data_IF_967856120835
#
_entry.id   IF_967856120835
#
_cell.length_a   1.000
_cell.length_b   1.000
_cell.length_c   1.000
_cell.angle_alpha   90.00
_cell.angle_beta   90.00
_cell.angle_gamma   90.00
#
_symmetry.space_group_name_H-M   'P 1'
#
loop_
_entity.id
_entity.type
_entity.pdbx_description
1 polymer ?
#
# COMPACT_ATOMS: atom_id res chain seq x y z
N UNK A 1 -48.03 -42.14 4.48
CA UNK A 1 -47.55 -40.66 5.12
C UNK A 1 -46.30 -40.66 6.25
N UNK A 2 -45.13 -41.02 5.72
CA UNK A 2 -44.23 -41.22 6.29
C UNK A 2 -43.22 -39.94 7.02
N UNK A 3 -43.64 -39.36 8.15
CA UNK A 3 -42.65 -38.60 8.94
C UNK A 3 -41.07 -38.36 8.87
N UNK A 4 -41.52 -36.49 8.13
CA UNK A 4 -40.11 -35.58 7.80
C UNK A 4 -39.12 -35.84 9.11
N UNK A 5 -39.34 -36.34 10.20
CA UNK A 5 -38.42 -35.95 11.56
C UNK A 5 -37.47 -37.39 11.39
N UNK A 6 -37.81 -38.17 10.96
CA UNK A 6 -36.30 -39.13 10.89
C UNK A 6 -35.36 -39.05 9.83
N UNK A 7 -35.22 -38.09 9.25
CA UNK A 7 -33.92 -37.19 8.62
C UNK A 7 -32.88 -36.91 9.68
N UNK A 8 -33.74 -35.66 10.59
CA UNK A 8 -32.76 -34.65 11.50
C UNK A 8 -32.63 -35.48 12.87
N UNK A 9 -31.86 -36.35 13.04
CA UNK A 9 -31.64 -36.16 14.54
C UNK A 9 -31.30 -35.23 15.24
N UNK A 10 -31.90 -34.33 15.67
CA UNK A 10 -31.82 -32.89 16.73
C UNK A 10 -31.00 -33.70 17.95
N UNK A 11 -31.12 -34.82 18.15
CA UNK A 11 -30.63 -35.30 19.75
C UNK A 11 -28.94 -34.44 19.70
N UNK A 12 -28.39 -34.76 18.93
CA UNK A 12 -26.38 -34.83 18.69
C UNK A 12 -26.46 -32.94 18.42
N UNK A 13 -27.56 -32.22 18.83
CA UNK A 13 -26.97 -30.91 18.89
C UNK A 13 -26.83 -30.42 20.28
N UNK A 14 -26.91 -30.60 21.47
CA UNK A 14 -26.08 -30.57 22.84
C UNK A 14 -24.56 -30.77 22.79
N UNK A 15 -24.23 -31.24 21.85
CA UNK A 15 -22.75 -30.99 21.56
C UNK A 15 -21.35 -30.34 20.82
N UNK A 16 -22.16 -29.74 19.69
CA UNK A 16 -21.79 -28.58 18.75
C UNK A 16 -21.86 -27.38 19.26
N UNK A 17 -20.91 -27.13 20.10
CA UNK A 17 -20.65 -25.85 20.23
C UNK A 17 -20.56 -25.16 19.36
N UNK A 18 -21.11 -23.63 18.70
CA UNK A 18 -21.19 -22.98 18.28
C UNK A 18 -19.73 -22.73 17.36
N UNK A 19 -18.83 -22.82 16.41
CA UNK A 19 -17.65 -22.50 16.28
C UNK A 19 -16.95 -21.59 16.90
N UNK A 20 -18.01 -20.17 16.89
CA UNK A 20 -17.42 -19.13 17.25
C UNK A 20 -17.79 -18.72 19.28
N UNK A 21 -18.25 -20.04 19.56
CA UNK A 21 -18.82 -19.73 20.73
C UNK A 21 -17.76 -20.18 22.27
N UNK A 22 -16.78 -20.70 21.75
CA UNK A 22 -15.75 -21.05 22.20
C UNK A 22 -14.19 -19.49 21.85
N UNK A 23 -15.06 -18.82 21.51
CA UNK A 23 -14.00 -17.65 21.32
C UNK A 23 -14.82 -16.40 21.88
N UNK A 24 -16.17 -16.67 22.58
CA UNK A 24 -16.77 -15.56 23.46
C UNK A 24 -16.11 -15.05 24.46
N UNK A 25 -15.44 -13.55 24.59
CA UNK A 25 -14.60 -13.61 25.31
C UNK A 25 -13.32 -13.17 25.50
N UNK A 26 -12.83 -13.86 24.00
CA UNK A 26 -11.35 -14.19 23.45
C UNK A 26 -11.18 -12.66 22.65
N UNK A 27 -9.71 -11.94 22.73
CA UNK A 27 -9.58 -11.18 21.69
C UNK A 27 -9.23 -11.44 20.89
N UNK A 28 -8.49 -12.39 20.82
CA UNK A 28 -7.79 -13.41 19.32
C UNK A 28 -8.31 -14.73 19.51
N UNK A 29 -8.33 -15.46 18.47
CA UNK A 29 -8.81 -16.65 17.76
C UNK A 29 -7.68 -17.58 18.18
N UNK A 30 -6.20 -16.40 17.82
CA UNK A 30 -4.63 -17.18 18.21
C UNK A 30 -4.58 -17.00 19.77
N UNK A 31 -2.99 -18.57 19.98
CA UNK A 31 -2.89 -18.09 21.76
C UNK A 31 -1.96 -17.44 21.85
N UNK A 32 -2.65 -16.99 23.33
CA UNK A 32 -1.79 -15.22 23.46
C UNK A 32 -0.29 -15.48 23.86
N UNK A 33 0.19 -14.59 22.77
CA UNK A 33 1.36 -15.13 22.80
C UNK A 33 2.51 -15.75 21.61
N UNK A 34 1.92 -16.51 20.61
CA UNK A 34 2.36 -17.32 19.49
C UNK A 34 1.60 -16.50 18.28
N UNK A 35 2.69 -16.76 17.84
CA UNK A 35 2.51 -15.92 16.46
C UNK A 35 1.77 -16.86 15.52
N UNK A 36 0.87 -16.13 14.69
CA UNK A 36 0.26 -17.32 13.81
C UNK A 36 0.63 -18.10 12.60
N UNK A 37 2.02 -17.16 12.60
CA UNK A 37 3.02 -18.14 11.38
C UNK A 37 4.32 -18.04 12.12
N UNK A 38 5.09 -19.20 11.65
CA UNK A 38 6.39 -19.49 12.45
C UNK A 38 7.81 -18.37 11.95
N UNK A 39 8.16 -17.87 12.36
CA UNK A 39 9.47 -16.86 12.28
C UNK A 39 10.28 -16.92 10.82
N UNK A 40 10.18 -18.07 10.29
CA UNK A 40 10.77 -18.48 9.05
C UNK A 40 10.02 -17.25 8.05
N UNK A 41 8.71 -17.14 8.05
CA UNK A 41 8.03 -16.50 7.17
C UNK A 41 7.87 -15.27 7.25
N UNK A 42 8.20 -14.67 8.32
CA UNK A 42 8.79 -13.29 8.56
C UNK A 42 9.80 -12.90 7.48
N UNK A 43 11.02 -13.92 7.64
CA UNK A 43 12.12 -13.15 6.65
C UNK A 43 11.89 -13.55 5.36
N UNK A 44 11.32 -14.91 5.26
CA UNK A 44 10.69 -15.00 3.71
C UNK A 44 10.03 -13.60 3.00
N UNK A 45 9.17 -13.24 3.81
CA UNK A 45 7.98 -11.77 3.45
C UNK A 45 9.54 -10.83 3.31
N UNK A 46 10.09 -10.42 4.38
CA UNK A 46 10.53 -9.02 4.50
C UNK A 46 11.93 -9.12 3.21
N UNK A 47 12.44 -10.27 3.10
CA UNK A 47 13.42 -10.15 2.54
C UNK A 47 13.70 -10.76 1.29
N UNK A 48 12.71 -12.14 1.09
CA UNK A 48 12.64 -13.02 -0.01
C UNK A 48 12.03 -12.16 -0.95
N UNK A 49 10.42 -11.85 -0.07
CA UNK A 49 9.63 -10.81 -1.27
C UNK A 49 10.41 -9.30 -1.30
N UNK A 50 11.40 -8.87 -0.75
CA UNK A 50 11.27 -7.62 -0.94
C UNK A 50 12.94 -7.90 -2.04
N UNK A 51 13.70 -8.74 -1.71
CA UNK A 51 14.76 -8.98 -2.97
C UNK A 51 14.38 -9.10 -4.37
N UNK A 52 13.55 -9.98 -4.18
CA UNK A 52 12.77 -11.17 -5.71
C UNK A 52 12.00 -10.13 -6.18
N UNK A 53 10.72 -8.97 -5.41
CA UNK A 53 10.29 -7.62 -6.35
C UNK A 53 11.52 -6.77 -6.81
N UNK A 54 12.40 -6.54 -5.79
CA UNK A 54 13.50 -5.22 -6.25
C UNK A 54 14.66 -6.20 -8.15
N UNK A 55 14.64 -7.41 -7.59
CA UNK A 55 15.25 -8.33 -9.02
C UNK A 55 14.97 -8.10 -10.54
N UNK A 56 13.43 -8.37 -9.91
CA UNK A 56 11.79 -8.39 -11.08
C UNK A 56 12.37 -6.72 -11.80
N UNK A 57 11.87 -5.69 -10.91
CA UNK A 57 11.99 -4.14 -11.35
C UNK A 57 13.07 -4.10 -11.68
N UNK A 58 14.43 -4.46 -11.55
CA UNK A 58 15.51 -3.95 -11.41
C UNK A 58 15.89 -4.56 -13.38
N UNK A 59 15.37 -6.18 -13.20
CA UNK A 59 15.18 -7.01 -14.22
C UNK A 59 14.65 -5.99 -15.78
N UNK A 60 13.25 -6.03 -15.25
CA UNK A 60 12.62 -4.94 -16.29
C UNK A 60 12.82 -3.74 -16.83
N UNK A 61 13.98 -3.01 -15.63
CA UNK A 61 14.48 -1.71 -16.33
C UNK A 61 15.94 -2.15 -17.32
N UNK A 62 16.24 -3.07 -17.01
CA UNK A 62 17.81 -3.28 -18.02
C UNK A 62 16.87 -4.18 -18.94
N UNK A 63 15.86 -4.78 -19.27
CA UNK A 63 14.78 -5.11 -20.40
C UNK A 63 14.74 -3.83 -21.26
N UNK A 64 14.35 -3.36 -20.48
CA UNK A 64 13.72 -2.16 -20.99
C UNK A 64 15.14 -1.38 -21.46
N UNK A 65 16.18 -0.90 -21.19
CA UNK A 65 16.76 -0.51 -21.30
C UNK A 65 17.48 -1.08 -22.36
N UNK A 66 17.87 -1.90 -22.68
CA UNK A 66 18.42 -3.14 -23.50
C UNK A 66 17.06 -3.05 -25.30
N UNK A 67 16.17 -3.59 -24.92
CA UNK A 67 15.36 -3.47 -26.14
C UNK A 67 14.56 -1.92 -26.24
N UNK A 68 14.54 -1.03 -25.44
CA UNK A 68 13.40 0.45 -25.54
C UNK A 68 14.75 1.24 -26.34
N UNK A 69 14.22 1.16 -27.57
CA UNK A 69 15.53 2.28 -28.68
C UNK A 69 15.70 3.47 -27.77
N UNK A 70 15.88 3.78 -26.52
CA UNK A 70 15.43 5.35 -25.64
C UNK A 70 17.36 5.60 -25.23
N UNK A 71 17.76 6.16 -25.44
CA UNK A 71 19.00 6.70 -25.50
C UNK A 71 19.14 6.91 -23.71
N UNK A 72 20.27 7.25 -23.08
CA UNK A 72 21.02 7.79 -21.88
C UNK A 72 19.71 8.05 -21.13
N UNK A 73 19.45 7.32 -19.61
CA UNK A 73 18.72 7.80 -18.69
C UNK A 73 19.16 9.45 -18.24
N UNK A 74 18.61 10.08 -18.69
CA UNK A 74 18.44 11.56 -18.89
C UNK A 74 17.16 12.09 -17.66
N UNK A 75 17.98 12.91 -16.31
CA UNK A 75 17.47 13.28 -15.26
C UNK A 75 15.74 13.34 -15.72
N UNK A 76 15.37 14.08 -16.67
CA UNK A 76 13.83 14.26 -17.05
C UNK A 76 13.55 12.68 -17.17
N UNK A 77 13.57 11.76 -17.57
CA UNK A 77 13.31 10.34 -17.96
C UNK A 77 13.30 9.99 -16.39
N UNK A 78 13.78 9.87 -15.63
CA UNK A 78 13.89 9.24 -13.96
C UNK A 78 12.94 10.14 -13.18
N UNK A 79 12.48 11.14 -13.87
CA UNK A 79 11.68 12.18 -12.95
C UNK A 79 9.97 12.24 -13.74
N UNK A 80 9.85 12.01 -15.04
CA UNK A 80 8.71 12.15 -15.49
C UNK A 80 8.14 10.59 -16.61
N UNK A 81 8.88 9.84 -15.97
CA UNK A 81 9.05 8.38 -16.87
C UNK A 81 9.11 8.52 -18.81
N UNK A 82 9.85 9.53 -19.15
CA UNK A 82 9.26 10.12 -20.39
C UNK A 82 7.62 10.63 -20.92
N UNK A 83 6.83 10.74 -20.12
CA UNK A 83 5.65 10.88 -20.44
C UNK A 83 4.96 9.63 -21.14
N UNK A 84 5.43 8.77 -21.19
CA UNK A 84 4.77 7.83 -22.17
C UNK A 84 3.74 7.00 -21.36
N UNK A 85 3.35 7.47 -20.32
CA UNK A 85 2.18 6.01 -19.41
C UNK A 85 1.30 6.36 -19.93
N UNK A 86 0.68 5.22 -20.25
CA UNK A 86 -0.64 5.10 -20.38
C UNK A 86 -2.17 5.53 -18.92
N UNK A 87 -2.83 5.98 -19.61
CA UNK A 87 -3.95 6.68 -18.76
C UNK A 87 -4.49 5.36 -17.39
N UNK A 88 -4.60 3.90 -17.98
CA UNK A 88 -4.84 2.71 -17.10
C UNK A 88 -3.98 2.55 -15.92
N UNK A 89 -2.34 2.42 -17.04
CA UNK A 89 -1.83 2.56 -16.01
C UNK A 89 -1.30 3.75 -14.56
N UNK A 90 -1.51 4.57 -14.77
CA UNK A 90 -1.83 5.77 -13.86
C UNK A 90 -2.44 5.40 -13.45
N UNK A 91 -3.82 5.15 -13.33
CA UNK A 91 -4.75 5.36 -12.76
C UNK A 91 -4.63 4.33 -11.56
N UNK A 92 -4.41 2.83 -11.88
CA UNK A 92 -4.02 2.15 -11.00
C UNK A 92 -2.73 2.31 -10.10
N UNK A 93 -1.76 2.83 -10.63
CA UNK A 93 -0.55 3.73 -9.50
C UNK A 93 -1.38 4.66 -9.15
N UNK A 94 -2.42 5.35 -9.05
CA UNK A 94 -3.40 5.82 -7.73
C UNK A 94 -4.03 5.42 -6.83
N UNK A 95 -4.75 4.25 -7.24
CA UNK A 95 -5.04 3.59 -6.39
C UNK A 95 -4.03 2.82 -5.43
N UNK A 96 -3.09 2.56 -5.81
CA UNK A 96 -2.25 1.55 -5.26
C UNK A 96 -1.24 2.41 -3.98
N UNK A 97 -1.09 3.14 -4.57
CA UNK A 97 -0.38 4.77 -3.75
C UNK A 97 -1.71 5.24 -2.26
N UNK A 98 -2.80 5.02 -2.49
CA UNK A 98 -4.07 5.56 -1.65
C UNK A 98 -4.36 4.04 -1.01
N UNK A 99 -4.31 2.77 -1.57
CA UNK A 99 -4.02 1.70 -0.82
C UNK A 99 -2.83 1.14 0.19
N UNK A 100 -2.23 2.05 0.88
CA UNK A 100 -1.53 1.84 1.81
C UNK A 100 -1.78 0.97 2.99
N UNK A 101 -1.17 0.16 3.36
CA UNK A 101 -1.20 -1.05 4.60
C UNK A 101 -2.09 -0.56 5.65
N UNK A 102 -1.68 0.68 6.64
CA UNK A 102 -2.39 1.14 7.45
C UNK A 102 -3.53 1.59 7.40
N UNK A 103 -3.79 2.40 6.03
CA UNK A 103 -5.05 2.08 5.44
C UNK A 103 -6.32 1.32 5.69
N UNK A 104 -5.23 -0.35 5.12
CA UNK A 104 -6.19 -1.72 5.31
C UNK A 104 -6.26 -2.01 6.17
N UNK A 105 -5.33 -1.96 7.00
CA UNK A 105 -5.59 -1.74 8.96
C UNK A 105 -6.70 -1.26 9.60
N UNK A 106 -6.80 0.04 9.22
CA UNK A 106 -7.30 0.80 10.12
C UNK A 106 -9.08 0.44 9.53
N UNK A 107 -8.72 0.37 8.19
CA UNK A 107 -10.35 0.07 7.95
C UNK A 107 -10.32 -1.60 8.43
N UNK A 108 -10.23 -2.35 8.86
CA UNK A 108 -9.90 -3.26 9.39
C UNK A 108 -10.88 -3.27 10.63
N UNK A 109 -9.90 -2.58 11.16
CA UNK A 109 -10.19 -2.09 12.55
C UNK A 109 -11.61 -1.75 13.02
N UNK A 110 -12.15 -0.65 11.95
CA UNK A 110 -13.71 -0.57 11.95
C UNK A 110 -13.98 -1.07 11.76
N UNK A 111 -14.10 -2.11 10.57
CA UNK A 111 -14.88 -3.07 10.63
C UNK A 111 -15.73 -3.86 11.79
N UNK A 112 -13.95 -4.35 12.68
CA UNK A 112 -14.28 -5.43 13.93
C UNK A 112 -15.49 -4.17 15.00
N UNK A 113 -15.24 -3.03 14.69
CA UNK A 113 -15.79 -2.11 15.75
C UNK A 113 -17.56 -1.92 15.14
N UNK A 114 -17.45 -1.88 13.88
CA UNK A 114 -19.06 -1.25 13.41
C UNK A 114 -19.43 -1.83 12.10
N UNK A 115 -18.64 -3.14 11.79
CA UNK A 115 -19.29 -4.25 11.31
C UNK A 115 -19.24 -3.21 9.52
N UNK A 116 -19.55 -3.80 8.61
CA UNK A 116 -19.87 -3.25 7.04
C UNK A 116 -20.05 -2.15 7.22
N UNK A 117 -20.72 -1.37 7.75
CA UNK A 117 -20.83 0.29 7.27
C UNK A 117 -19.49 1.05 8.37
N UNK A 118 -18.85 0.53 8.44
CA UNK A 118 -17.74 1.32 9.29
C UNK A 118 -16.55 1.46 8.02
N UNK A 119 -16.40 0.48 6.95
CA UNK A 119 -14.98 0.24 6.13
C UNK A 119 -15.82 1.28 4.73
N UNK A 120 -17.45 0.98 4.87
CA UNK A 120 -18.05 2.39 3.82
C UNK A 120 -17.91 3.51 3.83
N UNK A 121 -18.52 3.85 5.49
CA UNK A 121 -17.92 5.34 5.29
C UNK A 121 -16.82 5.92 5.68
N UNK A 122 -15.51 4.88 5.75
CA UNK A 122 -14.25 5.17 6.10
C UNK A 122 -13.99 5.16 4.68
N UNK A 123 -13.94 4.47 3.23
CA UNK A 123 -14.13 4.46 1.83
C UNK A 123 -14.45 5.62 1.38
N UNK A 124 -15.96 6.02 1.62
CA UNK A 124 -16.57 7.32 1.25
C UNK A 124 -16.21 8.46 1.02
N UNK A 125 -15.74 8.94 2.59
CA UNK A 125 -15.02 9.79 2.81
C UNK A 125 -13.36 10.38 2.33
N UNK A 126 -13.14 9.63 2.11
CA UNK A 126 -11.87 9.22 1.17
C UNK A 126 -11.80 9.02 -0.24
N UNK A 127 -12.71 8.84 -0.94
CA UNK A 127 -13.26 9.10 -2.06
C UNK A 127 -13.55 10.15 -2.33
N UNK A 128 -14.02 11.43 -1.96
CA UNK A 128 -14.52 12.60 -2.06
C UNK A 128 -13.37 13.10 -2.15
N UNK A 129 -12.43 13.25 -1.44
CA UNK A 129 -11.15 14.19 -1.25
C UNK A 129 -10.26 13.32 -2.62
N UNK A 130 -10.15 12.19 -2.86
CA UNK A 130 -9.37 12.03 -4.13
C UNK A 130 -10.30 12.67 -5.48
N UNK A 131 -11.27 12.74 -5.82
CA UNK A 131 -12.11 13.08 -6.63
C UNK A 131 -11.82 14.82 -6.32
N UNK A 132 -11.55 15.45 -5.47
CA UNK A 132 -11.56 16.70 -5.63
C UNK A 132 -10.48 16.95 -5.86
N UNK A 133 -9.26 16.47 -5.55
CA UNK A 133 -7.69 16.44 -6.17
C UNK A 133 -7.43 16.27 -7.40
N UNK A 134 -8.60 15.20 -7.71
CA UNK A 134 -8.52 14.74 -9.64
C UNK A 134 -8.61 15.97 -10.20
N UNK A 135 -10.10 16.68 -10.12
CA UNK A 135 -10.60 17.91 -10.44
C UNK A 135 -9.66 18.93 -10.74
N UNK A 136 -9.19 19.23 -9.39
CA UNK A 136 -7.94 20.28 -9.00
C UNK A 136 -6.44 20.30 -10.12
N UNK A 137 -6.11 18.94 -9.82
CA UNK A 137 -5.18 18.65 -11.00
C UNK A 137 -5.43 18.55 -12.44
N UNK A 138 -6.14 18.28 -12.98
CA UNK A 138 -6.80 18.12 -14.01
C UNK A 138 -7.09 19.37 -14.78
N UNK A 139 -7.33 20.51 -13.81
CA UNK A 139 -7.47 22.15 -14.02
C UNK A 139 -6.05 22.92 -13.68
N UNK A 140 -5.37 22.39 -12.73
CA UNK A 140 -3.98 23.07 -12.75
C UNK A 140 -3.15 22.72 -13.90
N UNK A 141 -2.57 21.50 -14.88
CA UNK A 141 -2.10 20.59 -15.68
C UNK A 141 -3.08 21.52 -17.42
N UNK A 142 -3.85 21.90 -17.32
CA UNK A 142 -4.62 23.09 -18.38
C UNK A 142 -3.66 24.48 -17.93
N UNK A 143 -3.72 24.98 -17.39
CA UNK A 143 -2.83 26.31 -16.42
C UNK A 143 -1.47 26.27 -16.79
N UNK A 144 -0.74 25.03 -16.08
CA UNK A 144 0.58 25.25 -16.07
C UNK A 144 1.16 23.52 -16.69
N UNK A 145 1.58 23.20 -17.81
CA UNK A 145 1.65 21.94 -18.41
C UNK A 145 2.91 21.54 -18.19
N UNK A 146 3.64 22.43 -18.07
CA UNK A 146 5.14 21.78 -17.56
C UNK A 146 5.88 21.96 -16.31
N UNK A 147 4.52 22.45 -15.36
CA UNK A 147 5.16 22.16 -14.38
C UNK A 147 5.55 20.62 -13.02
N UNK A 148 6.28 20.26 -13.07
CA UNK A 148 6.78 19.49 -12.60
C UNK A 148 6.44 19.14 -11.08
N UNK A 149 6.09 19.39 -10.11
CA UNK A 149 6.26 19.52 -8.86
C UNK A 149 5.10 20.75 -8.53
N UNK A 150 4.40 20.55 -7.26
CA UNK A 150 3.04 21.06 -6.69
C UNK A 150 3.93 22.79 -6.60
N UNK A 151 5.16 22.27 -5.66
CA UNK A 151 5.64 23.35 -5.29
C UNK A 151 6.11 23.96 -6.02
N UNK A 152 6.37 24.22 -7.29
CA UNK A 152 6.87 25.07 -8.26
C UNK A 152 5.79 26.13 -8.94
N UNK A 153 4.59 25.25 -8.88
CA UNK A 153 3.61 25.76 -9.15
C UNK A 153 3.35 26.88 -7.30
N UNK A 154 3.40 26.67 -6.44
CA UNK A 154 3.12 27.32 -5.27
C UNK A 154 4.28 28.62 -5.68
N UNK A 155 5.29 28.44 -6.08
CA UNK A 155 6.29 29.57 -6.50
C UNK A 155 5.96 30.86 -7.61
N UNK A 156 5.57 29.76 -8.52
CA UNK A 156 4.98 30.92 -9.38
C UNK A 156 3.55 31.90 -8.79
N UNK A 157 3.32 31.05 -8.22
CA UNK A 157 1.24 31.96 -7.75
C UNK A 157 1.87 32.76 -6.57
N UNK A 158 2.92 32.37 -5.70
CA UNK A 158 3.25 33.04 -4.05
C UNK A 158 4.63 33.17 -3.73
N UNK A 159 4.98 33.16 -4.84
CA UNK A 159 6.79 33.82 -4.84
C UNK A 159 7.23 32.87 -3.35
N UNK A 160 8.73 32.84 -3.45
CA UNK A 160 9.68 31.73 -2.58
C UNK A 160 9.64 31.72 -1.15
N UNK A 161 9.01 32.99 -0.63
CA UNK A 161 8.33 32.83 0.92
C UNK A 161 7.45 31.74 1.04
N UNK A 162 6.33 31.67 0.21
CA UNK A 162 5.30 30.24 0.10
C UNK A 162 5.82 29.27 -0.37
N UNK A 163 7.10 28.95 -1.14
CA UNK A 163 7.35 28.24 -1.67
C UNK A 163 8.29 27.32 -0.52
N UNK A 164 9.54 28.21 -0.10
CA UNK A 164 10.28 27.25 1.14
C UNK A 164 9.06 27.05 2.07
N UNK A 165 7.99 27.21 2.68
CA UNK A 165 7.21 26.79 3.67
C UNK A 165 6.50 25.35 3.19
N UNK A 166 5.99 25.58 1.91
CA UNK A 166 4.90 24.07 1.34
C UNK A 166 5.87 22.95 0.72
N UNK A 167 7.51 23.49 1.02
CA UNK A 167 8.61 22.70 0.81
C UNK A 167 8.74 21.99 1.65
N UNK A 168 9.04 22.70 2.86
CA UNK A 168 9.20 21.96 4.60
C UNK A 168 7.92 21.63 4.99
N UNK A 169 6.76 21.72 4.67
CA UNK A 169 5.57 21.15 5.32
C UNK A 169 5.64 19.32 4.07
N UNK A 170 5.88 19.55 3.02
CA UNK A 170 5.90 18.68 1.78
C UNK A 170 6.75 17.69 2.10
N UNK A 171 8.56 17.85 2.46
CA UNK A 171 9.63 17.55 3.15
C UNK A 171 8.74 16.43 4.60
N UNK A 172 8.27 17.35 5.57
CA UNK A 172 7.67 16.89 6.90
C UNK A 172 6.78 15.57 6.73
N UNK A 173 5.96 16.16 5.63
CA UNK A 173 4.67 14.82 5.81
C UNK A 173 5.36 13.73 4.89
N UNK A 174 6.03 14.15 3.87
CA UNK A 174 7.01 12.30 3.58
C UNK A 174 7.44 11.64 4.76
N UNK A 175 8.72 12.66 5.55
CA UNK A 175 9.01 11.77 6.37
C UNK A 175 8.08 11.64 7.57
N UNK A 176 7.20 11.67 7.85
CA UNK A 176 5.76 11.34 8.75
C UNK A 176 5.00 9.97 8.71
N UNK A 177 4.72 10.01 7.51
CA UNK A 177 3.77 9.03 6.48
C UNK A 177 5.09 8.46 6.37
N UNK A 178 5.93 7.85 5.47
CA UNK A 178 6.93 7.34 5.53
C UNK A 178 7.59 6.48 6.65
N UNK A 179 7.58 6.89 8.26
CA UNK A 179 7.78 6.62 9.32
C UNK A 179 6.60 5.91 9.70
N UNK A 180 5.39 6.36 9.49
CA UNK A 180 4.03 5.53 9.53
C UNK A 180 4.22 4.35 8.72
N UNK A 181 4.38 4.07 7.86
CA UNK A 181 4.32 3.23 6.75
C UNK A 181 5.17 1.94 6.73
N UNK A 182 6.67 2.68 7.53
CA UNK A 182 7.86 1.46 8.12
C UNK A 182 7.12 1.02 9.62
N UNK A 183 6.84 1.55 10.15
CA UNK A 183 6.70 1.21 11.69
C UNK A 183 5.51 0.40 11.96
N UNK A 184 4.10 0.42 10.83
CA UNK A 184 3.01 -0.20 10.80
C UNK A 184 3.22 -1.21 10.43
N UNK A 185 4.38 -1.29 8.79
CA UNK A 185 4.73 -2.45 8.23
C UNK A 185 5.68 -3.89 8.94
N UNK A 186 6.34 -2.82 10.10
CA UNK A 186 7.32 -3.44 11.13
C UNK A 186 5.87 -4.28 12.11
N UNK A 187 5.24 -3.47 12.51
CA UNK A 187 4.52 -3.97 13.43
C UNK A 187 3.10 -4.74 12.95
N UNK A 188 2.52 -5.13 11.65
CA UNK A 188 2.14 -6.46 10.84
C UNK A 188 3.21 -7.66 10.77
N UNK A 189 4.01 -7.42 10.43
CA UNK A 189 5.38 -8.32 10.25
C UNK A 189 5.49 -9.32 11.36
N UNK A 190 6.15 -8.57 13.10
CA UNK A 190 5.83 -9.02 14.22
C UNK A 190 4.83 -9.61 14.89
N UNK A 191 3.32 -9.19 14.50
CA UNK A 191 2.48 -9.51 14.59
C UNK A 191 2.00 -11.09 13.98
N UNK A 192 2.58 -10.93 12.91
CA UNK A 192 1.81 -12.93 12.02
C UNK A 192 3.01 -13.17 12.32
N UNK A 193 4.34 -13.04 12.36
CA UNK A 193 5.29 -14.29 12.62
C UNK A 193 6.31 -14.13 13.99
N UNK A 194 6.56 -13.18 14.98
CA UNK A 194 7.10 -13.00 15.79
C UNK A 194 8.27 -12.55 15.39
N UNK A 195 8.56 -12.08 14.28
CA UNK A 195 10.26 -11.78 14.02
C UNK A 195 10.45 -10.03 14.95
N UNK A 196 11.43 -9.82 15.08
CA UNK A 196 11.51 -8.51 15.79
C UNK A 196 11.43 -7.28 14.81
N UNK A 197 10.78 -6.49 15.22
CA UNK A 197 10.20 -5.20 15.27
C UNK A 197 11.30 -4.45 14.44
N UNK A 198 12.30 -3.94 15.60
CA UNK A 198 13.28 -3.46 15.10
C UNK A 198 14.30 -3.96 13.62
N UNK A 199 14.13 -5.13 13.69
CA UNK A 199 14.96 -5.62 12.36
C UNK A 199 14.03 -5.79 11.15
N UNK A 200 12.34 -5.86 11.69
CA UNK A 200 11.65 -5.56 10.59
C UNK A 200 11.65 -4.25 9.73
N UNK A 201 12.05 -3.56 10.66
CA UNK A 201 11.94 -1.80 10.26
C UNK A 201 12.74 -1.10 9.76
N UNK A 202 14.05 -1.68 9.84
CA UNK A 202 15.20 -1.93 9.47
C UNK A 202 15.21 -2.26 8.09
N UNK A 203 15.10 -3.56 7.78
CA UNK A 203 15.32 -4.45 6.50
C UNK A 203 14.01 -4.07 5.32
N UNK A 204 12.98 -3.86 5.72
CA UNK A 204 12.06 -3.23 4.76
C UNK A 204 12.57 -1.95 3.96
N UNK A 205 12.88 -1.27 4.55
CA UNK A 205 13.34 -0.28 3.74
C UNK A 205 14.27 -0.37 2.34
N UNK A 206 15.42 -1.36 2.81
CA UNK A 206 16.69 -1.76 1.60
C UNK A 206 15.93 -2.56 0.77
N UNK A 207 15.22 -3.22 0.83
CA UNK A 207 14.18 -3.54 -0.57
C UNK A 207 13.38 -2.58 -1.48
N UNK A 208 13.18 -1.40 -0.70
CA UNK A 208 12.56 -0.38 -1.38
C UNK A 208 13.80 0.45 -1.82
N UNK A 209 14.32 0.69 -1.44
CA UNK A 209 15.36 2.01 -1.84
C UNK A 209 16.22 1.05 -2.68
N UNK A 210 16.71 -0.44 -3.20
CA UNK A 210 17.09 -0.94 -4.36
C UNK A 210 16.71 -0.90 -5.65
N UNK A 211 15.36 -1.10 -5.69
CA UNK A 211 14.38 -1.15 -6.47
C UNK A 211 14.17 0.93 -7.25
N UNK A 212 14.11 1.85 -6.55
CA UNK A 212 13.71 2.66 -6.75
C UNK A 212 15.09 3.65 -7.41
N UNK A 213 16.10 3.18 -6.38
CA UNK A 213 17.51 3.67 -7.36
C UNK A 213 17.62 3.03 -8.70
N UNK A 214 17.74 1.87 -8.87
CA UNK A 214 17.95 1.30 -10.56
C UNK A 214 16.88 1.50 -11.33
N UNK A 215 15.26 1.73 -10.68
CA UNK A 215 14.42 2.06 -12.36
C UNK A 215 13.64 3.51 -12.36
N UNK A 216 14.10 4.50 -11.30
CA UNK A 216 13.36 5.74 -10.89
C UNK A 216 11.90 5.83 -11.28
N UNK A 217 11.11 6.50 -11.49
CA UNK A 217 9.33 6.47 -11.90
C UNK A 217 9.02 5.52 -12.82
N UNK A 218 9.45 5.11 -14.02
CA UNK A 218 8.65 4.30 -14.60
C UNK A 218 8.67 2.94 -13.71
N UNK A 219 9.84 2.80 -13.25
CA UNK A 219 9.78 1.31 -12.45
C UNK A 219 8.67 1.73 -11.33
N UNK A 220 8.73 2.57 -10.72
CA UNK A 220 7.81 2.74 -9.38
C UNK A 220 6.65 2.42 -10.12
N UNK A 221 6.11 3.25 -11.41
CA UNK A 221 4.87 2.83 -11.78
C UNK A 221 4.59 1.74 -12.37
N UNK A 222 5.46 0.53 -12.52
CA UNK A 222 5.46 -0.78 -12.51
C UNK A 222 5.24 -1.92 -11.96
N UNK A 223 6.35 -1.72 -10.52
CA UNK A 223 5.90 -1.69 -8.85
C UNK A 223 4.52 -1.73 -8.55
N UNK A 224 4.30 -0.71 -8.77
CA UNK A 224 3.05 -0.27 -7.75
C UNK A 224 1.81 -1.17 -8.30
N UNK A 225 2.15 -0.88 -9.97
CA UNK A 225 0.57 -1.79 -10.88
C UNK A 225 0.68 -3.05 -10.46
N UNK A 226 2.00 -4.46 -10.34
CA UNK A 226 1.85 -5.58 -9.91
C UNK A 226 1.83 -5.65 -8.61
N UNK A 227 1.60 -4.70 -7.47
CA UNK A 227 1.32 -4.49 -6.12
C UNK A 227 0.20 -3.96 -6.36
N UNK A 228 -0.84 -3.55 -7.08
CA UNK A 228 -2.39 -3.67 -7.04
C UNK A 228 -2.93 -4.95 -7.59
N UNK A 229 -2.28 -5.41 -8.69
CA UNK A 229 -2.93 -6.44 -9.02
C UNK A 229 -3.00 -8.00 -7.89
N UNK A 230 -1.25 -7.51 -7.06
CA UNK A 230 -1.46 -8.78 -6.27
C UNK A 230 -2.92 -8.65 -5.25
N UNK A 231 -2.56 -7.31 -4.59
CA UNK A 231 -3.34 -6.50 -3.30
C UNK A 231 -5.44 -6.90 -3.61
N UNK A 232 -5.55 -6.76 -4.85
CA UNK A 232 -6.85 -6.77 -5.20
C UNK A 232 -7.40 -7.85 -5.41
#
# INVERSE_FOLDING_TARGET
MADITDIINLDDRNNVIPPFAQFIGQESYFPPGEAPLPTWVGWVVVVGFGLLFSAITTCIVLVNRHFGQKGEITSEHFNTAGRMIKTGLTASVIISQWTWAATLLQSSNVAWQYGVSGPFWYASGATIQVLLFGVIAINLKKVAPSAHTFAEIVNVRWGKTAHLTFLFFGFCANVIVTSMLLLGGAATVQALTGMDYRLAAFLIPWGVILYTASGGLQATFLASYIHTVIFL
#
